data_IF_181941156338
#
_entry.id   IF_181941156338
#
_cell.length_a   1.000
_cell.length_b   1.000
_cell.length_c   1.000
_cell.angle_alpha   90.00
_cell.angle_beta   90.00
_cell.angle_gamma   90.00
#
_symmetry.space_group_name_H-M   'P 1'
#
loop_
_entity.id
_entity.type
_entity.pdbx_description
1 polymer ?
#
# COMPACT_ATOMS: atom_id res chain seq x y z
N UNK A 1 -42.68 49.66 -11.75
CA UNK A 1 -42.11 49.97 -10.29
C UNK A 1 -41.96 48.54 -9.60
N UNK A 2 -42.31 47.43 -9.44
CA UNK A 2 -42.07 46.30 -8.83
C UNK A 2 -40.50 45.87 -8.73
N UNK A 3 -39.84 45.96 -9.82
CA UNK A 3 -38.54 45.50 -10.72
C UNK A 3 -37.91 46.11 -9.66
N UNK A 4 -37.70 47.60 -9.68
CA UNK A 4 -36.80 48.26 -8.93
C UNK A 4 -36.43 48.19 -7.18
N UNK A 5 -38.02 48.13 -6.99
CA UNK A 5 -37.84 47.71 -5.23
C UNK A 5 -37.41 46.14 -5.10
N UNK A 6 -37.20 44.82 -6.07
CA UNK A 6 -36.51 44.12 -5.87
C UNK A 6 -35.38 43.78 -6.18
N UNK A 7 -34.68 45.00 -6.97
CA UNK A 7 -33.13 45.43 -7.41
C UNK A 7 -32.64 45.67 -6.36
N UNK A 8 -33.00 46.86 -5.68
CA UNK A 8 -32.45 47.58 -4.08
C UNK A 8 -32.53 46.35 -3.20
N UNK A 9 -33.56 45.93 -2.93
CA UNK A 9 -33.44 44.97 -1.70
C UNK A 9 -32.48 43.82 -1.95
N UNK A 10 -32.39 43.32 -3.32
CA UNK A 10 -31.24 42.19 -3.69
C UNK A 10 -29.69 42.77 -3.24
N UNK A 11 -29.40 44.59 -3.96
CA UNK A 11 -28.22 45.12 -4.02
C UNK A 11 -27.76 45.32 -2.33
N UNK A 12 -28.91 45.12 -1.27
CA UNK A 12 -28.65 45.84 0.05
C UNK A 12 -28.18 44.27 0.68
N UNK A 13 -29.22 43.21 0.20
CA UNK A 13 -28.66 41.88 0.84
C UNK A 13 -26.92 41.39 0.14
N UNK A 14 -26.91 41.38 -0.75
CA UNK A 14 -25.68 41.13 -1.71
C UNK A 14 -24.08 42.10 -1.02
N UNK A 15 -24.40 43.28 -0.14
CA UNK A 15 -23.09 43.85 0.57
C UNK A 15 -23.13 43.94 1.76
N UNK A 16 -24.52 43.53 2.69
CA UNK A 16 -24.03 43.13 3.96
C UNK A 16 -23.33 41.73 3.98
N UNK A 17 -23.35 40.86 2.97
CA UNK A 17 -23.34 39.79 2.89
C UNK A 17 -21.56 39.66 2.44
N UNK A 18 -21.33 40.32 2.05
CA UNK A 18 -19.98 40.31 1.44
C UNK A 18 -18.64 41.42 2.85
N UNK A 19 -19.42 42.00 3.25
CA UNK A 19 -18.80 43.01 4.44
C UNK A 19 -19.18 41.78 5.51
N UNK A 20 -19.94 41.12 6.26
CA UNK A 20 -19.95 40.09 6.64
C UNK A 20 -18.81 39.42 6.81
N UNK A 21 -17.83 38.79 5.55
CA UNK A 21 -17.19 37.42 4.96
C UNK A 21 -15.59 38.24 5.32
N UNK A 22 -16.10 39.71 5.09
CA UNK A 22 -14.68 40.40 4.73
C UNK A 22 -14.28 40.56 6.60
N UNK A 23 -15.09 41.02 7.57
CA UNK A 23 -15.12 41.34 8.56
C UNK A 23 -14.31 39.92 9.91
N UNK A 24 -15.27 38.66 8.94
CA UNK A 24 -14.85 37.45 9.62
C UNK A 24 -13.35 37.15 9.45
N UNK A 25 -12.86 37.12 7.94
CA UNK A 25 -11.76 37.12 7.56
C UNK A 25 -10.63 37.55 7.78
N UNK A 26 -10.65 39.12 8.40
CA UNK A 26 -10.19 40.16 9.05
C UNK A 26 -10.36 40.50 10.32
N UNK A 27 -11.72 39.16 11.48
CA UNK A 27 -11.09 39.18 12.36
C UNK A 27 -9.86 38.87 13.30
N UNK A 28 -9.23 39.32 14.32
CA UNK A 28 -8.38 38.94 14.84
C UNK A 28 -8.27 37.78 15.14
N UNK A 29 -7.34 36.83 15.22
CA UNK A 29 -7.42 35.43 15.57
C UNK A 29 -7.69 35.25 16.48
N UNK A 30 -8.79 34.06 17.13
CA UNK A 30 -9.29 33.83 18.07
C UNK A 30 -8.34 33.66 19.32
N UNK A 31 -8.09 34.70 20.48
CA UNK A 31 -7.52 35.05 21.58
C UNK A 31 -6.93 33.19 22.24
N UNK A 32 -7.64 32.08 22.11
CA UNK A 32 -7.73 30.80 22.75
C UNK A 32 -7.84 29.91 21.52
N UNK A 33 -6.54 30.10 20.76
CA UNK A 33 -6.30 29.25 19.82
C UNK A 33 -4.76 28.03 20.54
N UNK A 34 -5.19 28.00 22.24
CA UNK A 34 -4.97 27.54 23.13
C UNK A 34 -5.35 26.12 22.55
N UNK A 35 -4.10 24.81 22.80
CA UNK A 35 -4.07 23.77 22.01
C UNK A 35 -4.54 22.61 23.63
N UNK A 36 -6.13 22.25 23.86
CA UNK A 36 -6.62 21.90 24.55
C UNK A 36 -5.64 21.02 25.44
N UNK A 37 -5.19 21.31 27.00
CA UNK A 37 -4.65 20.31 27.86
C UNK A 37 -5.00 18.61 27.98
N UNK A 38 -6.08 18.76 27.10
CA UNK A 38 -6.81 17.24 27.15
C UNK A 38 -5.78 16.65 26.01
N UNK A 39 -5.74 17.53 24.53
CA UNK A 39 -4.82 16.95 23.67
C UNK A 39 -3.58 17.11 23.84
N UNK A 40 -3.23 17.83 24.68
CA UNK A 40 -1.41 17.88 25.06
C UNK A 40 -0.93 16.19 25.70
N UNK A 41 -2.03 16.48 26.75
CA UNK A 41 -2.41 14.63 27.82
C UNK A 41 -1.98 13.58 26.96
N UNK A 42 -3.00 13.36 26.22
CA UNK A 42 -2.99 12.71 25.10
C UNK A 42 -1.66 12.02 24.24
N UNK A 43 -1.38 13.19 23.13
CA UNK A 43 -0.27 13.37 22.72
C UNK A 43 1.30 13.06 23.73
N UNK A 44 1.26 13.53 25.11
CA UNK A 44 2.90 13.70 26.01
C UNK A 44 2.58 11.80 26.26
N UNK A 45 0.96 11.35 26.47
CA UNK A 45 1.15 9.92 27.00
C UNK A 45 1.21 8.76 25.78
N UNK A 46 1.16 9.42 24.51
CA UNK A 46 1.84 8.65 23.41
C UNK A 46 3.05 7.99 23.45
N UNK A 47 3.70 7.60 24.26
CA UNK A 47 5.29 6.80 23.73
C UNK A 47 5.52 6.52 22.77
N UNK A 48 5.60 7.22 21.56
CA UNK A 48 6.57 6.71 20.08
C UNK A 48 7.92 5.71 20.81
N UNK A 49 7.92 4.95 20.44
CA UNK A 49 9.09 4.06 20.29
C UNK A 49 10.21 4.92 19.27
N UNK A 50 11.05 6.24 19.50
CA UNK A 50 12.33 6.17 18.55
C UNK A 50 13.08 5.49 18.12
N UNK A 51 12.94 4.98 17.08
CA UNK A 51 13.95 3.58 16.53
C UNK A 51 15.20 4.58 16.48
N UNK A 52 16.40 4.33 17.31
CA UNK A 52 17.71 4.82 17.24
C UNK A 52 18.18 4.45 15.91
N UNK A 53 18.87 5.48 15.04
CA UNK A 53 19.53 4.56 13.61
C UNK A 53 20.22 3.43 14.00
N UNK A 54 21.24 3.45 14.63
CA UNK A 54 21.85 2.59 15.01
C UNK A 54 20.82 0.77 15.40
N UNK A 55 19.71 1.00 16.29
CA UNK A 55 19.36 0.05 16.36
C UNK A 55 18.41 -0.26 15.03
N UNK A 56 17.67 0.69 14.10
CA UNK A 56 17.11 -0.09 12.97
C UNK A 56 18.92 -0.58 11.88
N UNK A 57 19.89 -0.07 11.82
CA UNK A 57 21.27 -0.78 11.11
C UNK A 57 21.52 -2.09 11.56
N UNK A 58 21.63 -2.17 13.01
CA UNK A 58 21.56 -3.91 13.39
C UNK A 58 20.69 -4.73 13.04
N UNK A 59 19.64 -4.17 13.36
CA UNK A 59 18.06 -5.02 12.93
C UNK A 59 18.01 -5.61 11.41
N UNK A 60 18.74 -4.51 10.62
CA UNK A 60 18.77 -4.67 8.97
C UNK A 60 19.75 -5.75 8.23
N UNK A 61 21.11 -5.25 9.42
CA UNK A 61 22.16 -6.46 8.96
C UNK A 61 21.62 -7.61 9.47
N UNK A 62 20.93 -8.18 10.59
CA UNK A 62 20.45 -9.29 11.14
C UNK A 62 19.64 -10.03 9.59
N UNK A 63 18.62 -9.09 9.57
CA UNK A 63 17.58 -9.66 8.37
C UNK A 63 18.50 -10.10 7.28
N UNK A 64 19.66 -9.04 6.49
CA UNK A 64 20.36 -9.84 5.91
C UNK A 64 20.81 -10.68 5.74
N UNK A 65 21.72 -11.21 6.91
CA UNK A 65 22.22 -12.67 7.51
C UNK A 65 21.21 -13.35 7.17
N UNK A 66 20.51 -13.50 7.83
CA UNK A 66 19.44 -14.64 7.75
C UNK A 66 19.03 -14.49 6.25
N UNK A 67 18.69 -13.75 5.45
CA UNK A 67 18.39 -13.88 4.02
C UNK A 67 19.66 -14.47 3.36
N UNK A 68 20.65 -14.56 3.44
CA UNK A 68 21.78 -14.84 2.84
C UNK A 68 22.37 -16.43 2.93
N UNK A 69 21.19 -16.74 4.61
CA UNK A 69 21.55 -18.12 5.10
C UNK A 69 20.17 -18.83 4.50
N UNK A 70 19.02 -18.53 4.42
CA UNK A 70 18.01 -18.70 3.46
C UNK A 70 18.34 -19.18 1.89
N UNK A 71 19.38 -18.49 1.45
CA UNK A 71 19.61 -17.92 -0.12
C UNK A 71 20.38 -19.73 -0.14
N UNK A 72 21.78 -19.88 0.52
CA UNK A 72 22.41 -20.07 0.53
C UNK A 72 21.53 -21.91 0.62
N UNK A 73 21.27 -22.04 1.58
CA UNK A 73 19.68 -23.09 1.91
C UNK A 73 19.02 -23.93 0.52
N UNK A 74 18.76 -22.35 -0.19
CA UNK A 74 17.75 -22.86 -0.66
C UNK A 74 18.99 -23.06 -2.33
N UNK A 75 20.00 -22.62 -2.70
CA UNK A 75 20.77 -23.27 -3.73
C UNK A 75 20.91 -24.61 -3.13
N UNK A 76 21.76 -24.79 -2.11
CA UNK A 76 22.10 -25.81 -1.45
C UNK A 76 20.78 -27.46 -1.90
N UNK A 77 19.61 -27.32 -1.73
CA UNK A 77 18.37 -28.10 -1.67
C UNK A 77 18.20 -27.88 -3.39
N UNK A 78 18.54 -26.78 -4.44
CA UNK A 78 18.06 -26.87 -5.59
C UNK A 78 19.07 -27.73 -6.17
N UNK A 79 20.61 -27.50 -5.76
CA UNK A 79 21.81 -28.85 -6.23
C UNK A 79 20.99 -30.06 -5.72
N UNK A 80 21.27 -30.27 -4.53
CA UNK A 80 20.33 -31.79 -4.62
C UNK A 80 19.34 -32.15 -4.92
N UNK A 81 18.36 -31.36 -5.61
CA UNK A 81 17.12 -32.28 -6.45
C UNK A 81 17.48 -32.12 -7.77
N UNK A 82 18.61 -31.21 -8.38
CA UNK A 82 19.29 -31.22 -9.26
C UNK A 82 20.04 -32.74 -9.76
N UNK A 83 20.75 -33.03 -8.55
CA UNK A 83 21.36 -34.23 -8.43
C UNK A 83 20.38 -35.65 -8.33
N UNK A 84 19.16 -35.38 -7.51
CA UNK A 84 18.51 -36.25 -7.71
C UNK A 84 17.63 -36.71 -8.85
N UNK A 85 16.99 -35.37 -9.15
CA UNK A 85 16.14 -35.72 -10.04
C UNK A 85 16.43 -35.40 -11.42
N UNK A 86 17.67 -35.12 -11.67
CA UNK A 86 18.56 -34.61 -12.81
C UNK A 86 17.93 -33.00 -13.23
N UNK A 87 18.82 -32.34 -14.34
CA UNK A 87 18.34 -31.25 -14.82
C UNK A 87 17.50 -30.98 -15.73
N UNK A 88 16.10 -30.74 -15.25
CA UNK A 88 15.04 -31.08 -16.03
C UNK A 88 15.17 -29.66 -17.37
N UNK A 89 15.79 -30.59 -18.00
CA UNK A 89 15.48 -29.89 -19.91
C UNK A 89 14.10 -30.10 -20.18
N UNK A 90 13.40 -29.54 -20.46
CA UNK A 90 12.47 -29.46 -21.34
C UNK A 90 12.99 -29.34 -22.48
N UNK A 91 13.22 -30.23 -23.50
CA UNK A 91 14.20 -30.51 -24.56
C UNK A 91 14.21 -29.46 -25.35
N UNK A 92 15.69 -29.50 -26.31
CA UNK A 92 15.68 -28.42 -27.44
C UNK A 92 15.05 -27.50 -28.01
N UNK A 93 13.71 -27.53 -27.46
CA UNK A 93 12.73 -26.79 -28.80
C UNK A 93 12.37 -25.50 -27.49
N UNK A 94 12.75 -24.13 -28.27
CA UNK A 94 12.51 -23.21 -27.17
C UNK A 94 11.00 -23.11 -26.52
N UNK A 95 10.80 -22.87 -25.44
CA UNK A 95 9.32 -22.60 -24.60
C UNK A 95 8.60 -21.88 -25.75
N UNK A 96 7.75 -22.15 -26.53
CA UNK A 96 6.48 -21.38 -26.88
C UNK A 96 5.54 -21.27 -25.55
N UNK A 97 5.63 -19.97 -25.39
CA UNK A 97 4.51 -19.05 -24.25
C UNK A 97 3.29 -19.79 -24.49
N UNK A 98 2.74 -20.46 -23.40
CA UNK A 98 1.11 -21.17 -23.49
C UNK A 98 1.58 -23.25 -23.22
N UNK A 99 2.83 -23.68 -23.43
CA UNK A 99 2.74 -24.94 -23.55
C UNK A 99 3.72 -25.49 -21.77
N UNK A 100 2.73 -26.36 -21.34
CA UNK A 100 3.41 -27.12 -19.83
C UNK A 100 4.04 -28.20 -20.74
N UNK A 101 5.27 -28.02 -20.08
CA UNK A 101 6.05 -29.04 -20.31
C UNK A 101 5.96 -30.54 -19.54
N UNK A 102 5.23 -31.23 -20.87
CA UNK A 102 4.57 -33.12 -20.01
C UNK A 102 5.52 -33.20 -19.58
N UNK A 103 5.94 -33.86 -18.24
CA UNK A 103 6.90 -34.87 -18.39
C UNK A 103 7.07 -35.95 -18.91
N UNK A 104 9.02 -36.42 -19.01
CA UNK A 104 9.05 -37.60 -20.08
C UNK A 104 8.48 -38.90 -19.50
N UNK A 105 7.72 -39.65 -19.32
CA UNK A 105 7.11 -40.77 -19.40
C UNK A 105 5.93 -41.19 -17.78
N UNK A 106 4.87 -40.51 -18.03
CA UNK A 106 3.82 -41.19 -17.97
C UNK A 106 2.79 -41.07 -18.39
N UNK A 107 2.10 -42.28 -19.33
CA UNK A 107 1.13 -42.15 -19.75
C UNK A 107 0.15 -42.70 -18.12
N UNK A 108 -0.55 -41.38 -18.73
CA UNK A 108 -1.45 -41.87 -17.16
C UNK A 108 -2.58 -41.68 -18.24
N UNK A 109 -3.07 -43.22 -18.69
CA UNK A 109 -4.66 -43.55 -18.76
C UNK A 109 -5.73 -42.61 -17.80
N UNK A 110 -6.27 -41.46 -17.98
CA UNK A 110 -7.45 -40.83 -17.63
C UNK A 110 -8.65 -41.60 -17.79
N UNK A 111 -9.59 -42.48 -16.97
CA UNK A 111 -10.48 -43.07 -17.37
C UNK A 111 -11.72 -42.40 -17.89
N UNK A 112 -12.10 -42.41 -18.71
CA UNK A 112 -13.17 -42.17 -19.63
C UNK A 112 -14.07 -40.90 -19.26
N UNK A 113 -14.29 -40.18 -18.48
CA UNK A 113 -15.77 -38.88 -18.62
C UNK A 113 -16.35 -38.80 -20.18
N UNK A 114 -17.07 -39.33 -20.12
CA UNK A 114 -18.24 -38.95 -21.10
C UNK A 114 -18.96 -37.91 -21.24
N UNK A 115 -18.85 -37.18 -21.96
CA UNK A 115 -20.17 -36.11 -21.36
C UNK A 115 -21.19 -36.34 -21.82
N UNK A 116 -22.22 -36.12 -21.45
CA UNK A 116 -23.30 -36.45 -21.06
C UNK A 116 -24.21 -35.41 -22.13
N UNK A 117 -24.89 -35.36 -23.07
CA UNK A 117 -25.63 -34.87 -23.78
C UNK A 117 -26.68 -34.13 -22.95
#
# INVERSE_FOLDING_TARGET
MKRIFLACVAQWSCVSLQASVDWQYHAAQPLDNKISEEYQQKRSGLKHKVWSAEGVASANEKALELERQRAAAEQANRQQLKTQYGEYRCGKNKQQPGKLCAPPGRGMYSPNFKPHR
#
